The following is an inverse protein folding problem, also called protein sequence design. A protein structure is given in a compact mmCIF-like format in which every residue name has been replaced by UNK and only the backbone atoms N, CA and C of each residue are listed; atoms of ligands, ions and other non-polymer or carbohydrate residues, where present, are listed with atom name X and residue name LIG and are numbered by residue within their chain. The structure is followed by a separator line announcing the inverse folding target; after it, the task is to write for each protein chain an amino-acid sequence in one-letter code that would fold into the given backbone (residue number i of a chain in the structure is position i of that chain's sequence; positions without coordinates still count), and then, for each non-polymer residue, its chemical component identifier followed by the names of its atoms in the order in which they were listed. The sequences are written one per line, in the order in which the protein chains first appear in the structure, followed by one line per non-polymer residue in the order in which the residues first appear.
data_IF_494690466362
#
_entry.id   IF_494690466362
#
_cell.length_a   1.000
_cell.length_b   1.000
_cell.length_c   1.000
_cell.angle_alpha   90.00
_cell.angle_beta   90.00
_cell.angle_gamma   90.00
#
_symmetry.space_group_name_H-M   'P 1'
#
loop_
_entity.id
_entity.type
_entity.pdbx_description
1 polymer ?
#
# COMPACT_ATOMS: atom_id res chain seq x y z
N UNK A 1 32.17 36.02 -38.19
CA UNK A 1 32.34 35.39 -40.01
C UNK A 1 31.29 35.26 -40.14
N UNK A 2 30.79 36.17 -41.28
CA UNK A 2 29.14 36.12 -42.04
C UNK A 2 29.04 34.21 -42.93
N UNK A 3 27.93 33.85 -42.62
CA UNK A 3 27.99 32.50 -42.97
C UNK A 3 26.87 32.91 -44.13
N UNK A 4 27.06 32.40 -45.58
CA UNK A 4 25.77 32.94 -46.30
C UNK A 4 24.89 31.23 -46.42
N UNK A 5 23.95 31.36 -46.46
CA UNK A 5 22.71 30.42 -46.66
C UNK A 5 21.41 30.03 -45.43
N UNK A 6 20.73 29.58 -46.08
CA UNK A 6 20.15 29.07 -44.62
C UNK A 6 20.15 28.24 -43.59
N UNK A 7 19.83 28.73 -42.43
CA UNK A 7 20.42 28.15 -41.25
C UNK A 7 19.41 26.75 -41.04
N UNK A 8 20.33 25.84 -40.65
CA UNK A 8 19.46 24.67 -40.50
C UNK A 8 19.72 24.05 -39.16
N UNK A 9 19.25 23.02 -38.89
CA UNK A 9 19.36 22.32 -37.28
C UNK A 9 20.65 22.38 -36.79
N UNK A 10 22.05 21.68 -37.78
CA UNK A 10 23.14 21.15 -37.86
C UNK A 10 24.50 22.49 -37.55
N UNK A 11 23.71 23.12 -37.96
CA UNK A 11 24.69 24.61 -38.23
C UNK A 11 25.11 25.77 -37.34
N UNK A 12 24.38 25.50 -35.52
CA UNK A 12 24.66 26.01 -34.68
C UNK A 12 25.68 25.38 -33.92
N UNK A 13 26.03 26.80 -33.07
CA UNK A 13 27.77 26.65 -32.34
C UNK A 13 27.38 25.56 -31.16
N UNK A 14 28.49 24.66 -30.79
CA UNK A 14 27.86 23.55 -29.67
C UNK A 14 27.36 24.46 -28.24
N UNK A 15 26.43 23.85 -27.82
CA UNK A 15 25.85 23.95 -27.15
C UNK A 15 24.90 25.39 -27.33
N UNK A 16 24.74 25.58 -28.11
CA UNK A 16 23.92 27.22 -28.33
C UNK A 16 22.36 26.67 -28.32
N UNK A 17 21.55 25.55 -28.61
CA UNK A 17 20.36 24.96 -28.38
C UNK A 17 20.12 24.48 -26.81
N UNK A 18 19.43 25.51 -26.35
CA UNK A 18 18.37 24.34 -24.74
C UNK A 18 17.92 23.03 -25.32
N UNK A 19 18.93 22.43 -24.84
CA UNK A 19 18.40 20.80 -25.04
C UNK A 19 17.30 20.69 -23.98
N UNK A 20 16.02 19.98 -24.79
CA UNK A 20 15.15 19.89 -23.25
C UNK A 20 15.52 18.79 -22.20
N UNK A 21 15.82 19.31 -21.00
CA UNK A 21 15.90 18.25 -19.86
C UNK A 21 14.07 18.59 -19.37
N UNK A 22 13.87 16.68 -19.20
CA UNK A 22 12.50 16.71 -18.45
C UNK A 22 12.44 16.26 -17.06
N UNK A 23 13.59 17.32 -16.61
CA UNK A 23 13.48 17.70 -15.07
C UNK A 23 14.43 18.70 -14.62
N UNK A 24 13.42 19.79 -14.47
CA UNK A 24 13.94 20.82 -13.38
C UNK A 24 15.01 20.31 -12.50
N UNK A 25 16.28 20.98 -12.23
CA UNK A 25 16.73 20.61 -10.96
C UNK A 25 15.90 20.52 -9.68
N UNK A 26 15.74 19.32 -9.27
CA UNK A 26 15.12 19.17 -8.23
C UNK A 26 16.22 19.26 -7.28
N UNK A 27 16.42 20.58 -6.72
CA UNK A 27 17.25 20.63 -5.21
C UNK A 27 16.94 19.99 -4.01
N UNK A 28 18.20 19.42 -4.06
CA UNK A 28 17.97 18.65 -2.43
C UNK A 28 17.80 20.08 -1.23
N UNK A 29 16.61 19.99 -0.70
CA UNK A 29 16.55 21.06 0.10
C UNK A 29 16.67 20.13 1.35
N UNK A 30 16.85 20.91 2.27
CA UNK A 30 17.75 20.72 3.76
C UNK A 30 16.90 19.35 4.53
N UNK A 31 15.78 19.01 4.08
CA UNK A 31 14.75 18.05 4.85
C UNK A 31 14.02 17.42 3.96
N UNK A 32 14.08 16.90 2.63
CA UNK A 32 13.86 16.21 2.11
C UNK A 32 12.31 16.32 2.03
N UNK A 33 11.41 17.50 1.73
CA UNK A 33 9.82 18.05 1.73
C UNK A 33 8.93 17.54 1.09
N UNK A 34 9.59 16.81 -0.04
CA UNK A 34 8.74 16.27 -1.03
C UNK A 34 8.77 14.84 -2.10
N UNK A 35 9.35 13.54 -0.87
CA UNK A 35 9.82 12.68 -0.78
C UNK A 35 8.72 11.53 -2.05
N UNK A 36 7.74 11.56 -1.85
CA UNK A 36 6.79 10.90 -2.95
C UNK A 36 6.65 11.79 -3.86
N UNK A 37 6.48 13.14 -4.64
CA UNK A 37 6.27 13.94 -6.03
C UNK A 37 7.81 13.63 -6.37
N UNK A 38 9.05 13.81 -5.75
CA UNK A 38 10.66 13.50 -5.97
C UNK A 38 10.49 11.68 -6.70
N UNK A 39 9.60 10.71 -5.98
CA UNK A 39 9.69 9.01 -6.73
C UNK A 39 8.65 9.33 -7.61
N UNK A 40 7.74 9.53 -7.44
CA UNK A 40 6.44 9.97 -8.75
C UNK A 40 6.72 10.52 -10.07
N UNK A 41 7.89 11.57 -9.72
CA UNK A 41 8.37 12.18 -11.23
C UNK A 41 9.56 11.35 -12.01
N UNK A 42 10.35 10.12 -11.69
CA UNK A 42 11.04 9.29 -12.03
C UNK A 42 9.97 8.11 -12.24
N UNK A 43 8.75 7.89 -12.21
CA UNK A 43 8.25 6.32 -12.94
C UNK A 43 7.60 7.15 -14.56
N UNK A 44 7.92 6.02 -14.91
CA UNK A 44 6.51 6.06 -16.33
C UNK A 44 5.43 6.64 -16.26
N UNK A 45 5.10 8.06 -16.67
CA UNK A 45 3.83 8.58 -16.62
C UNK A 45 3.39 8.02 -18.04
N UNK A 46 1.73 8.21 -17.85
CA UNK A 46 0.97 8.01 -19.04
C UNK A 46 -0.06 9.29 -19.14
N UNK A 47 -0.21 9.96 -20.25
CA UNK A 47 -1.20 10.95 -20.60
C UNK A 47 -2.73 10.53 -20.38
N UNK A 48 -3.83 11.29 -19.88
CA UNK A 48 -4.98 10.66 -19.11
C UNK A 48 -6.27 11.74 -20.19
N UNK A 49 -6.86 11.38 -20.86
CA UNK A 49 -7.63 12.28 -21.76
C UNK A 49 -9.05 12.48 -21.01
N UNK A 50 -9.40 12.30 -19.88
CA UNK A 50 -10.75 12.01 -18.93
C UNK A 50 -10.63 12.59 -17.24
N UNK A 51 -11.16 13.92 -17.03
CA UNK A 51 -10.78 13.47 -15.46
C UNK A 51 -11.17 12.71 -14.54
N UNK A 52 -11.84 11.87 -14.64
CA UNK A 52 -11.82 10.16 -13.99
C UNK A 52 -10.74 9.63 -14.79
N UNK A 53 -9.61 9.09 -14.08
CA UNK A 53 -8.90 8.05 -14.81
C UNK A 53 -8.93 6.70 -13.58
N UNK A 54 -9.24 5.54 -14.26
CA UNK A 54 -9.28 3.84 -13.76
C UNK A 54 -8.22 3.09 -13.93
N UNK A 55 -8.17 1.76 -13.47
CA UNK A 55 -7.22 0.81 -13.29
C UNK A 55 -7.86 -0.02 -13.11
N UNK A 56 -7.14 -1.01 -13.43
CA UNK A 56 -7.76 -2.27 -12.82
C UNK A 56 -7.27 -3.54 -12.08
N UNK A 57 -7.48 -3.57 -10.97
CA UNK A 57 -6.81 -4.39 -9.98
C UNK A 57 -7.09 -6.09 -9.93
N UNK A 58 -6.21 -6.92 -9.73
CA UNK A 58 -6.82 -8.41 -10.09
C UNK A 58 -5.76 -9.12 -8.88
N UNK A 59 -6.27 -9.59 -7.46
CA UNK A 59 -6.03 -10.02 -6.70
C UNK A 59 -5.59 -11.39 -7.01
N UNK A 60 -4.90 -12.53 -6.87
CA UNK A 60 -4.90 -14.07 -6.42
C UNK A 60 -5.86 -14.05 -5.24
N UNK A 61 -6.69 -15.23 -5.17
CA UNK A 61 -7.59 -15.48 -4.05
C UNK A 61 -5.91 -16.10 -3.18
N UNK A 62 -6.15 -16.16 -1.92
CA UNK A 62 -5.74 -16.50 -0.80
C UNK A 62 -6.13 -18.27 -0.69
N UNK A 63 -4.44 -19.11 -0.69
CA UNK A 63 -4.96 -20.92 -0.44
C UNK A 63 -5.55 -21.36 0.50
N UNK A 64 -5.90 -20.06 1.37
CA UNK A 64 -5.47 -20.06 2.85
C UNK A 64 -7.30 -19.70 3.47
N UNK A 65 -8.57 -20.48 3.92
CA UNK A 65 -9.49 -19.65 4.35
C UNK A 65 -9.80 -19.87 5.59
N UNK A 66 -10.67 -18.69 6.40
CA UNK A 66 -10.43 -18.88 8.07
C UNK A 66 -12.04 -19.16 8.39
N UNK A 67 -12.56 -19.99 9.09
CA UNK A 67 -13.51 -20.31 9.54
C UNK A 67 -14.22 -19.12 10.47
N UNK A 68 -15.50 -19.16 9.65
CA UNK A 68 -16.53 -17.86 10.47
C UNK A 68 -17.37 -18.72 12.01
N UNK A 69 -17.50 -20.15 12.03
CA UNK A 69 -17.90 -20.69 13.30
C UNK A 69 -17.67 -21.63 13.98
N UNK A 70 -17.59 -21.97 15.27
CA UNK A 70 -17.22 -23.51 15.61
C UNK A 70 -17.96 -24.24 15.12
N UNK A 71 -16.69 -25.45 14.59
CA UNK A 71 -17.23 -27.03 14.24
C UNK A 71 -17.03 -27.57 14.87
N UNK A 72 -18.08 -28.83 15.27
CA UNK A 72 -18.55 -29.89 16.34
C UNK A 72 -17.89 -31.06 14.94
N UNK A 73 -18.18 -32.32 15.85
CA UNK A 73 -17.20 -33.65 15.15
C UNK A 73 -17.98 -34.16 14.13
N UNK A 74 -19.35 -33.19 13.79
CA UNK A 74 -20.45 -34.59 12.85
C UNK A 74 -20.55 -33.27 11.83
N UNK A 75 -20.36 -31.85 12.04
CA UNK A 75 -20.53 -31.40 10.98
C UNK A 75 -20.60 -30.87 9.11
N UNK A 76 -20.71 -31.30 8.53
CA UNK A 76 -20.57 -31.82 7.21
C UNK A 76 -20.80 -30.01 6.44
N UNK A 77 -21.25 -28.92 6.92
CA UNK A 77 -21.26 -27.94 5.88
C UNK A 77 -21.08 -26.50 7.12
N UNK A 78 -19.69 -25.76 6.72
CA UNK A 78 -18.95 -25.17 7.75
C UNK A 78 -18.67 -23.72 7.31
N UNK A 79 -19.32 -22.36 7.90
CA UNK A 79 -19.24 -21.50 7.67
C UNK A 79 -17.89 -20.31 7.44
N UNK A 80 -17.74 -19.96 6.72
CA UNK A 80 -16.48 -19.56 6.14
C UNK A 80 -16.74 -17.77 6.58
N UNK A 81 -15.34 -17.12 6.55
CA UNK A 81 -15.40 -15.70 6.93
C UNK A 81 -15.50 -15.04 5.30
N UNK A 82 -15.28 -15.84 4.16
CA UNK A 82 -15.44 -15.69 3.05
C UNK A 82 -14.52 -16.44 1.83
N UNK A 83 -14.64 -16.06 1.17
CA UNK A 83 -13.60 -17.17 0.08
C UNK A 83 -14.42 -18.67 -0.50
N UNK A 84 -15.44 -19.18 -0.47
CA UNK A 84 -15.37 -20.50 -0.63
C UNK A 84 -15.57 -20.95 -1.97
N UNK A 85 -16.15 -19.41 -2.75
CA UNK A 85 -15.93 -19.89 -4.19
C UNK A 85 -14.77 -20.01 -5.16
N UNK A 86 -13.55 -19.78 -4.20
CA UNK A 86 -12.17 -20.11 -5.03
C UNK A 86 -12.06 -21.72 -4.81
N UNK A 87 -12.60 -22.42 -3.94
CA UNK A 87 -12.52 -23.99 -3.93
C UNK A 87 -13.95 -24.47 -5.39
N UNK A 88 -13.22 -25.69 -5.33
CA UNK A 88 -14.79 -26.51 -6.16
C UNK A 88 -14.12 -28.28 -5.86
N UNK A 89 -15.28 -28.66 -6.24
CA UNK A 89 -16.04 -30.35 -5.63
C UNK A 89 -14.34 -30.52 -6.09
N UNK A 90 -13.91 -31.80 -5.36
CA UNK A 90 -13.00 -32.83 -4.91
C UNK A 90 -11.61 -31.69 -4.51
N UNK A 91 -11.46 -30.76 -3.99
CA UNK A 91 -10.26 -30.50 -3.81
C UNK A 91 -9.94 -30.27 -2.30
N UNK A 92 -8.77 -30.85 -1.99
CA UNK A 92 -8.45 -30.79 -0.61
C UNK A 92 -8.11 -29.53 0.53
N UNK A 93 -8.55 -29.92 1.43
CA UNK A 93 -8.59 -29.28 2.80
C UNK A 93 -7.95 -29.61 3.97
N UNK A 94 -6.86 -28.77 4.40
CA UNK A 94 -6.20 -29.31 5.77
C UNK A 94 -6.63 -28.23 7.21
N UNK A 95 -7.22 -29.01 8.14
CA UNK A 95 -7.23 -28.20 9.18
C UNK A 95 -6.13 -27.86 9.77
N UNK A 96 -5.57 -26.82 10.23
CA UNK A 96 -4.19 -26.35 10.33
C UNK A 96 -3.99 -26.65 12.01
N UNK A 97 -4.79 -26.33 12.55
CA UNK A 97 -5.28 -26.94 14.05
C UNK A 97 -5.08 -28.25 14.41
N UNK A 98 -5.99 -29.00 13.70
CA UNK A 98 -5.85 -30.66 14.14
C UNK A 98 -5.45 -31.58 12.88
N UNK A 99 -4.95 -30.83 11.99
CA UNK A 99 -4.32 -31.71 10.74
C UNK A 99 -5.46 -32.77 10.05
N UNK A 100 -6.78 -32.23 10.15
CA UNK A 100 -7.51 -33.06 9.46
C UNK A 100 -7.46 -32.57 8.02
N UNK A 101 -7.67 -33.87 7.35
CA UNK A 101 -7.99 -33.53 5.66
C UNK A 101 -9.39 -33.30 5.44
N UNK A 102 -10.03 -32.70 5.23
CA UNK A 102 -11.56 -32.24 4.31
C UNK A 102 -11.62 -32.56 2.73
N UNK A 103 -12.36 -33.17 2.21
CA UNK A 103 -12.52 -33.56 0.28
C UNK A 103 -13.87 -32.10 0.66
N UNK A 104 -13.91 -31.29 -0.24
CA UNK A 104 -14.85 -30.82 -0.71
C UNK A 104 -15.90 -31.75 -1.40
N UNK A 105 -16.98 -31.12 -1.29
CA UNK A 105 -18.37 -32.53 -1.82
C UNK A 105 -18.95 -31.20 -2.22
N UNK A 106 -18.61 -30.78 -3.61
CA UNK A 106 -20.09 -29.73 -4.44
C UNK A 106 -19.45 -28.51 -4.24
N UNK A 107 -19.61 -27.79 -5.65
CA UNK A 107 -19.11 -26.70 -6.35
C UNK A 107 -19.59 -25.62 -5.10
N UNK A 108 -19.40 -24.52 -4.54
CA UNK A 108 -20.04 -23.64 -3.27
C UNK A 108 -20.41 -22.84 -4.24
N UNK A 109 -21.39 -22.46 -3.96
CA UNK A 109 -22.83 -21.62 -4.38
C UNK A 109 -22.96 -20.10 -3.85
N UNK A 110 -22.42 -20.14 -2.25
CA UNK A 110 -22.26 -19.15 -1.32
C UNK A 110 -21.08 -18.81 -1.14
N UNK A 111 -20.32 -17.68 -0.94
CA UNK A 111 -19.13 -16.95 -0.84
C UNK A 111 -18.60 -17.52 0.65
N UNK A 112 -19.72 -17.65 1.56
CA UNK A 112 -19.58 -17.89 2.91
C UNK A 112 -19.77 -19.60 3.60
N UNK A 113 -19.94 -19.74 2.41
CA UNK A 113 -20.18 -22.17 3.58
C UNK A 113 -19.85 -22.65 2.36
N UNK A 114 -19.22 -23.72 2.98
CA UNK A 114 -18.26 -24.79 1.65
C UNK A 114 -18.97 -26.22 2.71
N UNK A 115 -19.52 -26.67 1.87
CA UNK A 115 -19.45 -28.26 2.31
C UNK A 115 -18.40 -29.38 1.83
N UNK A 116 -18.20 -30.61 2.96
CA UNK A 116 -16.77 -30.93 2.92
C UNK A 116 -17.36 -32.67 3.71
N UNK A 117 -16.48 -33.63 3.18
CA UNK A 117 -16.60 -34.75 3.50
C UNK A 117 -15.02 -35.04 4.79
N UNK A 118 -15.52 -35.11 6.11
CA UNK A 118 -14.81 -35.16 6.69
C UNK A 118 -13.29 -36.44 7.19
N UNK A 119 -12.84 -36.43 7.57
CA UNK A 119 -11.58 -37.22 8.18
C UNK A 119 -11.00 -37.88 6.89
N UNK A 120 -11.09 -37.03 5.80
CA UNK A 120 -10.62 -37.89 4.28
C UNK A 120 -9.30 -38.68 4.45
N UNK A 121 -8.99 -39.50 3.74
CA UNK A 121 -7.28 -40.43 4.14
C UNK A 121 -7.24 -40.81 5.09
N UNK A 122 -8.34 -41.30 5.82
CA UNK A 122 -7.85 -41.80 6.89
C UNK A 122 -7.77 -40.87 8.43
N UNK A 123 -8.63 -39.87 8.01
CA UNK A 123 -8.04 -38.78 9.38
C UNK A 123 -9.27 -38.82 10.33
N UNK A 124 -9.20 -38.36 11.49
CA UNK A 124 -10.15 -38.77 12.33
C UNK A 124 -10.79 -36.83 12.79
N UNK A 125 -12.11 -36.89 12.38
CA UNK A 125 -12.83 -35.76 12.99
C UNK A 125 -12.34 -34.69 14.28
N UNK A 126 -12.32 -33.90 14.16
CA UNK A 126 -12.33 -33.19 15.38
C UNK A 126 -12.94 -31.57 15.76
N UNK A 127 -13.41 -31.72 16.80
CA UNK A 127 -14.03 -30.19 17.09
C UNK A 127 -12.62 -28.67 16.76
N UNK A 128 -13.25 -27.79 15.98
CA UNK A 128 -12.68 -26.60 15.98
C UNK A 128 -13.20 -25.69 16.61
N UNK A 129 -12.65 -24.92 17.51
CA UNK A 129 -13.05 -23.59 17.75
C UNK A 129 -12.40 -22.48 17.65
N UNK A 130 -13.39 -21.48 16.92
CA UNK A 130 -13.34 -20.50 15.73
C UNK A 130 -12.53 -19.60 16.25
N UNK A 131 -12.66 -19.11 17.48
CA UNK A 131 -11.86 -18.06 18.61
C UNK A 131 -11.00 -18.70 19.75
N UNK A 132 -11.31 -19.41 19.49
CA UNK A 132 -10.16 -20.22 21.01
C UNK A 132 -9.10 -19.28 21.08
N UNK A 133 -8.15 -19.08 22.12
CA UNK A 133 -6.64 -18.77 22.61
C UNK A 133 -5.85 -19.73 22.45
N UNK A 134 -5.20 -19.51 21.29
CA UNK A 134 -4.00 -20.72 20.60
C UNK A 134 -4.50 -21.71 19.39
N UNK A 135 -5.56 -21.34 19.18
CA UNK A 135 -6.42 -22.27 17.74
C UNK A 135 -6.36 -21.48 16.96
N UNK A 136 -5.90 -22.84 15.40
CA UNK A 136 -5.62 -21.66 13.78
C UNK A 136 -7.10 -22.40 13.09
N UNK A 137 -7.70 -21.56 12.92
CA UNK A 137 -8.94 -21.64 12.42
C UNK A 137 -9.02 -21.99 10.78
N UNK A 138 -8.17 -21.93 10.61
CA UNK A 138 -7.67 -22.26 8.98
C UNK A 138 -7.32 -23.32 8.56
N UNK A 139 -8.45 -23.37 7.27
CA UNK A 139 -8.49 -24.25 6.50
C UNK A 139 -7.23 -23.73 5.01
N UNK A 140 -6.16 -25.27 4.68
CA UNK A 140 -5.48 -24.63 4.46
C UNK A 140 -5.79 -25.72 2.81
N UNK A 141 -5.54 -25.07 1.66
CA UNK A 141 -6.01 -25.77 0.05
C UNK A 141 -4.47 -26.68 -0.09
N UNK A 142 -4.74 -28.36 0.65
CA UNK A 142 -3.66 -28.64 -0.07
C UNK A 142 -3.26 -29.45 -2.21
N UNK A 143 -4.35 -29.62 -2.42
CA UNK A 143 -4.47 -30.09 -3.99
C UNK A 143 -6.04 -30.16 -4.11
N UNK A 144 -6.47 -30.87 -5.31
CA UNK A 144 -7.29 -31.72 -5.54
C UNK A 144 -7.54 -33.63 -5.61
N UNK A 145 -8.32 -34.26 -5.68
CA UNK A 145 -8.36 -35.56 -5.25
C UNK A 145 -9.44 -35.82 -6.48
N UNK A 146 -9.50 -36.59 -7.28
CA UNK A 146 -10.46 -36.89 -8.26
C UNK A 146 -10.80 -38.35 -8.60
N UNK A 147 -11.33 -39.06 -8.96
CA UNK A 147 -11.67 -40.80 -8.93
C UNK A 147 -11.29 -40.88 -10.54
N UNK A 148 -10.62 -41.65 -10.64
CA UNK A 148 -10.28 -42.35 -12.06
C UNK A 148 -11.58 -42.33 -12.78
N UNK A 149 -11.27 -41.71 -14.44
CA UNK A 149 -12.62 -41.35 -15.46
C UNK A 149 -13.57 -40.14 -15.05
N UNK A 150 -12.81 -39.65 -14.32
CA UNK A 150 -14.10 -38.74 -13.48
C UNK A 150 -14.15 -37.32 -14.85
N UNK A 151 -15.47 -36.85 -15.25
CA UNK A 151 -15.08 -35.46 -16.08
C UNK A 151 -14.26 -34.49 -15.48
N UNK A 152 -13.69 -33.50 -16.18
CA UNK A 152 -13.64 -32.01 -16.19
C UNK A 152 -13.83 -31.85 -15.00
N UNK A 153 -13.00 -31.00 -14.21
CA UNK A 153 -13.26 -30.18 -13.23
C UNK A 153 -13.97 -28.67 -13.36
N UNK A 154 -15.07 -28.11 -12.57
CA UNK A 154 -14.97 -26.88 -12.67
C UNK A 154 -13.86 -26.06 -12.69
N UNK A 155 -14.22 -25.07 -13.74
CA UNK A 155 -12.98 -24.01 -14.29
C UNK A 155 -13.50 -22.90 -12.97
N UNK A 156 -12.59 -22.26 -12.28
CA UNK A 156 -12.68 -21.09 -11.32
C UNK A 156 -12.06 -19.97 -11.95
N UNK A 157 -12.44 -18.95 -11.98
CA UNK A 157 -12.26 -17.96 -12.39
C UNK A 157 -12.52 -16.32 -12.04
N UNK A 158 -11.40 -15.69 -11.90
CA UNK A 158 -11.09 -14.35 -11.16
C UNK A 158 -11.65 -13.10 -12.12
N UNK A 159 -12.44 -12.27 -11.46
CA UNK A 159 -12.60 -11.13 -12.15
C UNK A 159 -11.90 -10.02 -11.36
N UNK A 160 -11.46 -9.18 -12.32
CA UNK A 160 -10.90 -7.63 -12.02
C UNK A 160 -11.68 -7.17 -11.13
N UNK A 161 -11.31 -6.14 -10.56
CA UNK A 161 -12.09 -4.85 -9.88
C UNK A 161 -11.69 -3.56 -10.61
N UNK A 162 -12.47 -2.45 -10.60
CA UNK A 162 -12.46 -1.37 -11.04
C UNK A 162 -11.75 -0.35 -10.09
N UNK A 163 -10.71 0.13 -9.97
CA UNK A 163 -9.98 1.39 -9.14
C UNK A 163 -10.23 2.41 -9.73
N UNK A 164 -10.63 3.43 -9.37
CA UNK A 164 -10.50 5.02 -10.10
C UNK A 164 -10.18 6.04 -9.46
N UNK A 165 -9.78 7.12 -9.57
CA UNK A 165 -9.20 8.42 -9.24
C UNK A 165 -9.84 9.86 -10.16
N UNK A 166 -9.96 11.08 -9.40
CA UNK A 166 -9.66 12.14 -10.20
C UNK A 166 -8.42 13.13 -10.42
N UNK A 167 -8.61 13.66 -11.25
CA UNK A 167 -7.47 14.75 -11.83
C UNK A 167 -7.80 16.06 -11.04
N UNK A 168 -6.93 16.21 -10.39
CA UNK A 168 -6.97 17.81 -9.70
C UNK A 168 -6.31 19.46 -10.40
N UNK A 169 -6.69 20.28 -10.18
CA UNK A 169 -6.33 21.52 -10.67
C UNK A 169 -5.63 21.99 -9.40
N UNK A 170 -4.22 22.40 -9.17
CA UNK A 170 -2.91 22.97 -8.79
C UNK A 170 -2.99 24.05 -9.39
N UNK A 171 -3.12 25.24 -8.53
CA UNK A 171 -2.69 26.63 -8.88
C UNK A 171 -2.37 27.35 -7.89
N UNK A 172 -0.88 27.79 -8.20
CA UNK A 172 -0.68 29.26 -7.45
C UNK A 172 -0.38 30.18 -8.07
N UNK A 173 -0.61 31.21 -7.82
CA UNK A 173 -0.32 32.69 -8.52
C UNK A 173 0.83 33.40 -7.99
N UNK A 174 1.83 34.15 -8.36
CA UNK A 174 2.81 35.07 -8.62
C UNK A 174 2.07 36.65 -8.94
N UNK A 175 2.15 37.16 -8.09
CA UNK A 175 1.41 39.28 -8.81
C UNK A 175 2.71 39.82 -7.80
N UNK A 176 3.69 40.45 -8.84
CA UNK A 176 4.01 41.54 -8.83
C UNK A 176 3.95 42.86 -9.36
N UNK A 177 3.45 44.21 -8.85
CA UNK A 177 2.98 44.83 -10.07
C UNK A 177 4.76 45.73 -11.02
N UNK A 178 4.51 45.99 -12.14
CA UNK A 178 5.64 46.25 -13.05
C UNK A 178 6.54 47.32 -12.18
N UNK A 179 5.80 48.17 -11.41
CA UNK A 179 7.01 49.01 -11.01
C UNK A 179 7.63 48.64 -9.64
N UNK A 180 7.29 47.68 -9.13
CA UNK A 180 8.29 46.91 -8.05
C UNK A 180 9.00 46.22 -8.81
N UNK A 181 8.52 45.67 -9.95
CA UNK A 181 9.99 44.79 -10.65
C UNK A 181 10.86 45.79 -10.92
N UNK A 182 10.80 47.01 -11.69
CA UNK A 182 11.62 47.66 -11.83
C UNK A 182 12.47 48.52 -10.66
N UNK A 183 11.89 48.45 -9.46
CA UNK A 183 12.70 48.97 -8.80
C UNK A 183 13.85 47.76 -7.73
N UNK A 184 15.34 49.11 -7.99
CA UNK A 184 16.63 48.16 -7.32
C UNK A 184 16.66 47.84 -6.34
N UNK A 185 16.77 46.66 -5.49
CA UNK A 185 16.31 45.99 -4.34
C UNK A 185 17.98 45.40 -4.60
N UNK A 186 18.79 45.66 -3.01
CA UNK A 186 19.71 45.16 -2.23
C UNK A 186 20.17 43.95 -2.61
N UNK A 187 19.13 42.84 -2.38
CA UNK A 187 18.56 41.49 -2.23
C UNK A 187 18.85 40.60 -3.81
N UNK A 188 19.17 41.72 -4.88
CA UNK A 188 18.86 40.36 -6.33
C UNK A 188 17.97 40.98 -6.77
N UNK A 189 17.35 39.45 -7.98
CA UNK A 189 15.99 39.75 -8.78
C UNK A 189 14.70 38.99 -7.84
N UNK A 190 13.67 40.05 -7.02
CA UNK A 190 13.17 39.70 -6.72
C UNK A 190 12.28 38.49 -7.75
N UNK A 191 12.11 38.76 -8.69
CA UNK A 191 11.03 38.07 -9.54
C UNK A 191 11.43 36.41 -9.75
N UNK A 192 12.51 36.27 -10.08
CA UNK A 192 13.14 35.18 -9.62
C UNK A 192 13.12 34.08 -8.61
N UNK A 193 13.59 35.13 -7.19
CA UNK A 193 13.47 34.86 -5.95
C UNK A 193 11.55 34.17 -5.79
N UNK A 194 10.65 34.77 -6.14
CA UNK A 194 8.98 34.68 -5.61
C UNK A 194 8.99 33.61 -6.59
N UNK A 195 9.19 33.47 -7.86
CA UNK A 195 8.82 32.48 -8.76
C UNK A 195 9.41 30.69 -8.22
N UNK A 196 11.32 30.84 -7.35
CA UNK A 196 11.24 29.63 -7.15
C UNK A 196 10.61 29.33 -5.90
N UNK A 197 10.12 30.01 -5.20
CA UNK A 197 9.20 30.05 -3.45
C UNK A 197 7.98 29.28 -4.00
N UNK A 198 7.27 29.92 -5.36
CA UNK A 198 6.01 29.32 -5.79
C UNK A 198 5.98 28.11 -5.89
N UNK A 199 7.12 27.89 -7.01
CA UNK A 199 6.91 26.02 -7.06
C UNK A 199 7.70 25.24 -6.42
N UNK A 200 8.48 25.48 -4.78
CA UNK A 200 8.37 24.92 -4.15
C UNK A 200 6.84 24.75 -3.21
N UNK A 201 5.93 25.54 -3.04
CA UNK A 201 5.12 25.81 -2.40
C UNK A 201 4.08 24.76 -3.30
N UNK A 202 4.11 25.36 -5.10
CA UNK A 202 3.19 23.96 -5.84
C UNK A 202 3.41 22.85 -5.41
N UNK A 203 4.88 22.36 -4.94
CA UNK A 203 5.27 21.13 -5.03
C UNK A 203 5.03 20.30 -3.94
N UNK A 204 4.80 21.16 -2.68
CA UNK A 204 4.51 20.74 -1.43
C UNK A 204 3.17 20.73 -1.04
N UNK A 205 2.01 21.85 -1.95
CA UNK A 205 0.91 21.34 -2.13
C UNK A 205 0.62 19.99 -3.26
N UNK A 206 1.49 19.38 -4.15
CA UNK A 206 1.63 18.39 -4.73
C UNK A 206 1.53 17.26 -3.41
N UNK A 207 2.50 17.36 -2.72
CA UNK A 207 2.95 16.07 -1.68
C UNK A 207 2.31 15.77 -0.89
N UNK A 208 1.24 17.09 -0.16
CA UNK A 208 0.30 16.67 0.73
C UNK A 208 -1.21 16.29 0.25
N UNK A 209 -1.42 16.70 -0.72
CA UNK A 209 -2.43 16.15 -1.80
C UNK A 209 -2.39 14.54 -2.05
N UNK A 210 -0.88 14.39 -1.97
CA UNK A 210 -0.37 12.92 -2.55
C UNK A 210 -0.66 11.79 -1.60
N UNK A 211 -0.53 11.97 -0.14
CA UNK A 211 -0.32 11.64 1.13
C UNK A 211 -2.18 11.64 1.67
N UNK A 212 -2.75 12.97 1.77
CA UNK A 212 -4.08 12.95 2.50
C UNK A 212 -4.95 13.92 1.48
N UNK A 213 -4.83 13.36 0.32
CA UNK A 213 -6.23 14.19 -0.40
C UNK A 213 -7.09 13.15 -0.31
N UNK A 214 -8.50 13.94 -0.49
CA UNK A 214 -10.04 12.74 -0.38
C UNK A 214 -10.30 13.09 -2.37
N UNK A 215 -11.22 11.50 -2.30
CA UNK A 215 -11.29 11.81 -3.18
C UNK A 215 -13.16 12.44 -3.90
N UNK A 216 -12.88 13.61 -3.99
CA UNK A 216 -14.48 14.51 -4.68
C UNK A 216 -14.90 15.12 -5.89
N UNK A 217 -16.12 14.64 -6.03
CA UNK A 217 -16.31 15.69 -7.43
C UNK A 217 -17.53 16.22 -7.25
N UNK A 218 -17.43 17.66 -7.28
CA UNK A 218 -18.87 18.30 -7.05
C UNK A 218 -19.33 19.38 -7.68
N UNK A 219 -19.21 20.65 -7.42
CA UNK A 219 -19.53 22.04 -7.95
C UNK A 219 -19.32 23.58 -7.27
N UNK A 220 -18.37 23.94 -7.46
CA UNK A 220 -18.05 25.33 -7.03
C UNK A 220 -18.14 26.24 -8.00
N UNK A 221 -18.58 27.49 -7.17
CA UNK A 221 -19.12 28.74 -8.25
C UNK A 221 -19.47 28.88 -9.57
N UNK A 222 -20.80 27.57 -10.09
CA UNK A 222 -21.40 26.77 -11.05
C UNK A 222 -20.37 26.08 -12.30
N UNK A 223 -18.94 25.93 -11.68
CA UNK A 223 -18.06 25.48 -11.82
C UNK A 223 -17.58 23.35 -11.64
N UNK A 224 -17.20 22.61 -12.08
CA UNK A 224 -17.03 21.26 -11.75
C UNK A 224 -15.62 21.72 -10.42
N UNK A 225 -15.78 21.30 -9.75
CA UNK A 225 -14.23 21.11 -8.83
C UNK A 225 -14.46 19.66 -8.41
N UNK A 226 -13.08 18.97 -8.45
CA UNK A 226 -12.23 17.52 -8.52
C UNK A 226 -11.35 17.70 -7.69
N UNK A 227 -11.21 16.47 -6.17
CA UNK A 227 -10.11 16.36 -5.79
C UNK A 227 -9.50 15.22 -5.98
N UNK A 228 -8.62 14.57 -6.00
CA UNK A 228 -7.35 13.47 -6.15
C UNK A 228 -7.33 12.69 -4.30
N UNK A 229 -7.16 11.71 -4.59
CA UNK A 229 -8.05 10.44 -3.72
C UNK A 229 -6.34 10.35 -3.00
N UNK A 230 -5.22 10.59 -2.14
CA UNK A 230 -4.21 10.27 -1.46
C UNK A 230 -3.96 8.81 -1.07
N UNK A 231 -3.11 8.59 -0.75
CA UNK A 231 -2.69 7.01 -0.43
C UNK A 231 -3.36 6.71 0.75
N UNK A 232 -3.21 8.28 2.28
CA UNK A 232 -4.05 7.22 3.03
C UNK A 232 -5.28 7.13 3.41
N UNK A 233 -6.05 8.21 2.29
CA UNK A 233 -7.34 7.68 2.13
C UNK A 233 -7.34 6.53 1.12
N UNK A 234 -6.81 5.72 0.44
CA UNK A 234 -6.88 4.65 -0.66
C UNK A 234 -6.49 3.25 0.57
N UNK A 235 -6.24 3.45 1.65
CA UNK A 235 -6.07 2.37 2.49
C UNK A 235 -7.22 1.77 3.43
N UNK A 236 -7.42 0.48 2.82
CA UNK A 236 -8.65 0.20 3.60
C UNK A 236 -8.49 -0.15 5.05
N UNK A 237 -9.86 0.33 6.16
CA UNK A 237 -10.01 0.12 7.49
C UNK A 237 -9.28 -1.08 8.18
N UNK A 238 -9.56 -1.89 7.80
CA UNK A 238 -8.80 -3.16 7.99
C UNK A 238 -7.47 -3.20 8.04
N UNK A 239 -6.71 -2.66 7.34
CA UNK A 239 -5.21 -2.31 7.35
C UNK A 239 -4.58 -1.09 8.33
N UNK A 240 -5.41 -0.54 8.62
CA UNK A 240 -5.16 0.57 10.09
C UNK A 240 -5.05 0.25 11.32
N UNK A 241 -3.83 0.21 11.90
CA UNK A 241 -3.56 -0.23 13.49
C UNK A 241 -3.31 1.01 13.95
N UNK A 242 -3.74 1.38 15.15
CA UNK A 242 -3.35 2.48 15.53
C UNK A 242 -1.98 2.08 17.08
N UNK A 243 -0.91 2.48 16.70
CA UNK A 243 0.04 2.66 17.89
C UNK A 243 0.03 3.15 18.58
N UNK A 244 -0.17 2.87 19.94
CA UNK A 244 -0.27 3.79 20.80
C UNK A 244 0.98 4.45 21.55
N UNK A 245 1.15 5.17 23.07
CA UNK A 245 3.28 5.21 23.58
C UNK A 245 3.33 4.06 23.82
N UNK A 246 2.59 3.01 24.48
CA UNK A 246 3.32 2.07 25.43
C UNK A 246 3.40 0.62 24.18
N UNK A 247 3.55 1.10 22.55
CA UNK A 247 4.02 -0.16 21.94
C UNK A 247 5.11 -0.95 21.73
N UNK A 248 5.03 -2.28 22.12
CA UNK A 248 6.32 -2.91 22.39
C UNK A 248 6.80 -3.61 20.93
N UNK A 249 7.74 -4.08 21.42
CA UNK A 249 8.47 -5.22 20.27
C UNK A 249 7.54 -6.46 19.55
N UNK A 250 6.82 -6.82 20.22
CA UNK A 250 5.97 -7.85 20.34
C UNK A 250 4.68 -7.43 19.09
N UNK A 251 4.39 -6.21 19.78
CA UNK A 251 3.16 -5.90 18.99
C UNK A 251 3.61 -5.01 17.47
N UNK A 252 5.21 -4.33 17.20
CA UNK A 252 5.69 -4.11 15.96
C UNK A 252 6.40 -5.29 15.46
N UNK A 253 6.60 -6.25 15.80
CA UNK A 253 6.88 -8.08 14.93
C UNK A 253 5.52 -7.80 14.01
N UNK A 254 4.30 -8.09 15.41
CA UNK A 254 2.83 -8.28 14.19
C UNK A 254 2.57 -7.32 13.27
N UNK A 255 2.62 -6.08 13.87
CA UNK A 255 2.84 -4.69 12.55
C UNK A 255 3.62 -5.20 11.47
N UNK A 256 4.93 -5.29 11.55
CA UNK A 256 5.59 -5.74 10.46
C UNK A 256 5.30 -7.39 9.52
N UNK A 257 5.05 -8.34 10.67
CA UNK A 257 4.21 -9.52 10.11
C UNK A 257 3.14 -9.35 9.10
N UNK A 258 2.41 -7.94 9.37
CA UNK A 258 1.47 -7.81 8.08
C UNK A 258 1.84 -7.06 7.44
N UNK A 259 2.22 -6.11 7.47
CA UNK A 259 2.78 -4.82 6.38
C UNK A 259 3.93 -5.91 5.35
N UNK A 260 4.78 -7.22 5.65
CA UNK A 260 5.37 -8.13 4.80
C UNK A 260 4.75 -9.19 4.38
N UNK A 261 3.23 -8.95 4.41
CA UNK A 261 2.10 -10.55 3.59
C UNK A 261 2.39 -10.29 2.46
N UNK A 262 2.51 -9.43 1.89
CA UNK A 262 2.30 -9.20 0.71
C UNK A 262 3.75 -8.28 -0.27
N UNK A 263 3.98 -8.39 -1.51
CA UNK A 263 5.40 -8.01 -1.98
C UNK A 263 6.75 -8.01 -1.64
N UNK A 264 7.22 -7.27 -1.73
CA UNK A 264 8.75 -7.22 -1.30
C UNK A 264 9.75 -7.61 -0.24
N UNK A 265 10.75 -8.43 0.31
CA UNK A 265 11.06 -8.37 1.28
C UNK A 265 11.62 -7.11 2.31
N UNK A 266 11.88 -6.02 1.08
CA UNK A 266 12.69 -5.02 1.82
C UNK A 266 10.98 -4.03 1.21
N UNK A 267 11.40 -3.03 2.65
CA UNK A 267 9.67 -1.98 2.19
C UNK A 267 10.46 -0.64 2.63
N UNK A 268 10.37 0.30 1.86
CA UNK A 268 10.60 1.87 2.81
C UNK A 268 9.20 2.44 3.82
N UNK A 269 9.42 2.46 4.58
CA UNK A 269 8.87 3.47 5.92
C UNK A 269 8.74 4.62 5.38
N UNK A 270 7.42 5.51 5.52
CA UNK A 270 7.56 7.06 5.54
C UNK A 270 6.40 6.80 7.19
N UNK A 271 7.43 7.71 7.77
CA UNK A 271 7.58 8.45 9.25
C UNK A 271 7.58 9.16 9.81
N UNK A 272 6.27 9.77 10.28
CA UNK A 272 6.76 11.20 11.22
C UNK A 272 7.54 10.91 12.40
N UNK A 273 7.87 12.23 13.15
CA UNK A 273 9.24 12.14 14.07
C UNK A 273 8.64 11.45 15.22
N UNK A 274 7.46 11.20 15.54
CA UNK A 274 6.89 10.93 16.97
C UNK A 274 6.74 9.01 16.62
N UNK A 275 6.31 8.75 15.54
CA UNK A 275 6.69 7.51 15.18
C UNK A 275 8.54 6.66 15.06
N UNK A 276 9.04 7.54 14.31
CA UNK A 276 10.41 7.43 14.34
C UNK A 276 11.02 7.26 15.58
N UNK A 277 10.60 7.99 16.99
CA UNK A 277 11.32 8.16 18.02
C UNK A 277 10.55 7.04 18.95
N UNK A 278 9.67 6.71 18.87
CA UNK A 278 9.05 5.31 19.19
C UNK A 278 9.23 4.14 19.08
N UNK A 279 10.08 3.79 17.41
CA UNK A 279 10.84 3.11 16.98
C UNK A 279 12.03 2.93 17.84
N UNK A 280 12.91 4.34 18.02
CA UNK A 280 13.95 4.51 18.33
C UNK A 280 13.92 3.62 19.84
N UNK A 281 13.10 4.45 20.72
CA UNK A 281 12.96 3.29 21.87
C UNK A 281 12.22 2.14 22.22
N UNK A 282 11.55 1.92 21.04
CA UNK A 282 11.74 0.08 21.04
C UNK A 282 12.96 -0.56 20.95
N UNK A 283 13.44 -0.27 19.89
CA UNK A 283 15.10 -1.15 19.48
C UNK A 283 16.18 -0.65 20.93
N UNK A 284 16.05 0.48 21.52
CA UNK A 284 16.65 0.59 23.13
C UNK A 284 16.70 -0.21 23.94
N UNK A 285 15.00 -0.25 24.55
CA UNK A 285 14.48 -1.24 25.27
C UNK A 285 14.70 -2.28 24.98
N UNK A 286 14.95 -2.82 24.08
CA UNK A 286 14.85 -4.50 23.73
C UNK A 286 16.52 -4.73 23.44
N UNK A 287 17.36 -3.30 22.96
CA UNK A 287 18.59 -4.32 23.23
C UNK A 287 19.41 -4.60 24.22
N UNK A 288 20.11 -6.13 24.23
CA UNK A 288 20.35 -6.54 25.15
C UNK A 288 21.39 -5.24 26.22
N UNK A 289 21.24 -4.60 26.88
CA UNK A 289 22.20 -4.38 27.64
C UNK A 289 22.90 -5.02 28.57
N UNK A 290 23.44 -6.08 28.52
CA UNK A 290 23.94 -6.98 29.44
C UNK A 290 24.81 -6.85 30.33
N UNK A 291 23.86 -6.70 31.66
CA UNK A 291 24.23 -6.17 32.68
C UNK A 291 25.27 -7.58 33.32
N UNK A 292 26.44 -7.09 33.64
CA UNK A 292 27.66 -7.93 33.78
C UNK A 292 27.44 -7.82 35.62
N UNK A 293 27.31 -9.65 35.98
CA UNK A 293 27.01 -9.57 37.69
C UNK A 293 27.98 -9.52 37.93
N UNK A 294 28.11 -8.38 38.64
CA UNK A 294 29.60 -7.35 39.12
C UNK A 294 29.55 -6.29 40.04
N UNK A 295 28.51 -5.61 40.22
CA UNK A 295 27.92 -4.18 40.86
C UNK A 295 27.44 -4.80 42.78
N UNK A 296 28.58 -5.52 43.40
CA UNK A 296 27.78 -5.39 44.83
C UNK A 296 27.67 -4.17 45.39
N UNK A 297 26.83 -3.39 45.72
CA UNK A 297 26.63 -2.28 46.14
C UNK A 297 26.06 -2.77 47.75
N UNK A 298 27.51 -2.70 48.76
CA UNK A 298 27.13 -2.96 49.80
C UNK A 298 27.23 -1.44 50.41
N UNK A 299 26.35 -0.98 50.97
CA UNK A 299 26.03 0.23 51.63
C UNK A 299 25.51 -0.53 52.90
N UNK A 300 26.57 -0.79 54.12
CA UNK A 300 25.90 -0.54 55.40
C UNK A 300 26.19 0.90 55.51
N UNK A 301 24.57 1.33 56.26
CA UNK A 301 24.34 1.85 57.51
C UNK A 301 22.79 2.43 57.51
#
# INVERSE_FOLDING_TARGET
MAIQGLRDTENFVANQRPTNYREGIMLLEPNGSTPLYALTSMMKSQDTDDPRFAWWEKELEARRVALGADIDTSQTSFTLVGGALGYKDGDLLRAEHTGEVLLVNGDPTVDTTIVVIRGYGGTTAVAITYAGAGVNPNLMKIGSAYEEGSNAPTGVNFDPEEKYNYTQIFRSTLEMTATAMQTRLRTGDQVKEAKRETFQYHKLDIEDTLWWGVRFQGVRNGKPIRMTQGVINSIPAGNLQAAGSTTTMLQLEEYLRRAFQFGSSEKMAFCGDTAALVLQQIIRRNSDSRSIPGLRNTEWK
#
